data_IF_640515131662
#
_entry.id   IF_640515131662
#
_cell.length_a   1.000
_cell.length_b   1.000
_cell.length_c   1.000
_cell.angle_alpha   90.00
_cell.angle_beta   90.00
_cell.angle_gamma   90.00
#
_symmetry.space_group_name_H-M   'P 1'
#
loop_
_entity.id
_entity.type
_entity.pdbx_description
1 polymer ?
2 water ?
#
# COMPACT_ATOMS: atom_id res chain seq x y z
N UNK A 25 -11.14 15.21 -20.40
CA UNK A 25 -11.37 16.58 -20.85
C UNK A 25 -10.63 16.90 -22.16
N UNK A 26 -10.66 15.97 -23.12
CA UNK A 26 -10.05 16.08 -24.46
C UNK A 26 -8.55 16.29 -24.41
N UNK A 27 -8.01 16.47 -23.21
CA UNK A 27 -6.57 16.49 -23.04
C UNK A 27 -6.02 15.09 -23.22
N UNK A 28 -4.79 15.02 -23.70
CA UNK A 28 -4.08 13.78 -23.83
C UNK A 28 -2.79 13.88 -23.04
N UNK A 29 -2.34 12.75 -22.53
CA UNK A 29 -1.12 12.68 -21.77
C UNK A 29 0.03 13.33 -22.52
N UNK A 30 0.06 13.14 -23.84
CA UNK A 30 1.19 13.70 -24.59
C UNK A 30 1.10 15.23 -24.76
N UNK A 31 0.06 15.89 -24.24
CA UNK A 31 0.02 17.36 -24.17
C UNK A 31 0.96 17.92 -23.11
N UNK A 32 1.48 17.10 -22.20
CA UNK A 32 2.11 17.66 -21.01
C UNK A 32 3.63 17.75 -21.20
N UNK A 33 4.23 18.64 -20.42
CA UNK A 33 5.67 18.79 -20.32
C UNK A 33 6.07 18.55 -18.87
N UNK A 34 7.23 17.94 -18.66
CA UNK A 34 7.72 17.58 -17.33
C UNK A 34 9.22 17.82 -17.28
N UNK A 35 9.77 18.03 -16.09
CA UNK A 35 11.23 18.17 -15.98
C UNK A 35 11.91 16.82 -15.87
N UNK A 36 13.03 16.67 -16.57
CA UNK A 36 13.85 15.49 -16.33
C UNK A 36 14.77 15.77 -15.13
N UNK A 37 15.60 14.78 -14.80
CA UNK A 37 16.47 14.91 -13.64
C UNK A 37 17.27 16.20 -13.65
N UNK A 38 17.88 16.53 -14.79
CA UNK A 38 18.72 17.72 -14.97
C UNK A 38 17.93 19.04 -14.88
N UNK A 39 16.67 18.98 -14.41
CA UNK A 39 15.77 20.13 -14.36
C UNK A 39 15.66 20.81 -15.73
N UNK A 40 15.68 20.00 -16.79
CA UNK A 40 15.41 20.46 -18.14
C UNK A 40 14.07 19.88 -18.61
N UNK A 41 13.33 20.67 -19.37
CA UNK A 41 11.94 20.32 -19.63
C UNK A 41 11.86 19.31 -20.77
N UNK A 42 11.14 18.23 -20.52
CA UNK A 42 10.89 17.15 -21.46
C UNK A 42 9.50 17.33 -22.03
N UNK A 43 9.38 17.22 -23.35
CA UNK A 43 8.06 17.23 -23.96
C UNK A 43 7.57 15.80 -24.11
N UNK A 44 6.41 15.52 -23.52
CA UNK A 44 5.87 14.17 -23.55
C UNK A 44 5.26 13.80 -24.90
N UNK A 45 5.06 14.77 -25.80
CA UNK A 45 4.66 14.43 -27.16
C UNK A 45 5.73 13.63 -27.90
N UNK A 46 6.99 13.71 -27.46
CA UNK A 46 8.03 12.88 -28.05
C UNK A 46 7.74 11.40 -27.90
N UNK A 47 6.84 11.03 -26.98
CA UNK A 47 6.41 9.65 -26.80
C UNK A 47 5.04 9.36 -27.42
N UNK A 48 4.51 10.29 -28.23
CA UNK A 48 3.16 10.11 -28.76
C UNK A 48 3.01 8.77 -29.48
N UNK A 49 1.86 8.14 -29.34
CA UNK A 49 1.61 6.88 -30.00
C UNK A 49 2.28 5.68 -29.38
N UNK A 50 2.89 5.83 -28.20
CA UNK A 50 3.51 4.75 -27.47
C UNK A 50 2.71 4.45 -26.20
N UNK A 51 3.02 3.31 -25.58
CA UNK A 51 2.39 2.92 -24.33
C UNK A 51 3.35 3.32 -23.21
N UNK A 52 2.85 4.09 -22.25
CA UNK A 52 3.64 4.71 -21.20
C UNK A 52 3.13 4.25 -19.84
N UNK A 53 4.05 3.86 -18.96
CA UNK A 53 3.72 3.51 -17.60
C UNK A 53 4.35 4.56 -16.69
N UNK A 54 3.52 5.30 -15.97
CA UNK A 54 3.96 6.42 -15.16
C UNK A 54 3.98 5.93 -13.72
N UNK A 55 5.09 6.12 -13.03
CA UNK A 55 5.22 5.64 -11.67
C UNK A 55 5.95 6.70 -10.85
N UNK A 56 5.44 7.02 -9.67
CA UNK A 56 6.09 7.92 -8.73
C UNK A 56 7.03 7.11 -7.85
N UNK A 57 8.31 7.43 -7.92
CA UNK A 57 9.32 6.66 -7.22
C UNK A 57 9.70 7.36 -5.92
N UNK A 58 10.31 6.57 -5.04
CA UNK A 58 10.82 7.09 -3.77
C UNK A 58 11.97 8.05 -4.02
N UNK A 59 11.95 9.16 -3.28
CA UNK A 59 13.13 10.00 -3.22
C UNK A 59 14.25 9.31 -2.43
N UNK A 60 13.93 8.75 -1.26
CA UNK A 60 14.87 7.98 -0.46
C UNK A 60 15.12 6.60 -1.07
N UNK A 61 16.33 6.09 -0.88
CA UNK A 61 16.65 4.72 -1.27
C UNK A 61 15.93 3.73 -0.35
N UNK A 62 16.18 2.44 -0.57
CA UNK A 62 15.64 1.39 0.26
C UNK A 62 14.36 0.71 -0.22
N UNK A 63 14.13 0.66 -1.53
CA UNK A 63 12.98 -0.02 -2.13
C UNK A 63 13.45 -0.85 -3.31
N UNK A 64 14.58 -1.53 -3.10
CA UNK A 64 15.27 -2.21 -4.18
C UNK A 64 14.36 -3.19 -4.91
N UNK A 65 13.55 -3.94 -4.16
CA UNK A 65 12.75 -4.98 -4.81
C UNK A 65 11.61 -4.41 -5.64
N UNK A 66 11.28 -3.13 -5.45
CA UNK A 66 10.27 -2.59 -6.35
C UNK A 66 10.89 -1.98 -7.60
N UNK A 67 12.08 -1.36 -7.49
CA UNK A 67 12.83 -1.00 -8.68
C UNK A 67 13.17 -2.24 -9.50
N UNK A 68 13.59 -3.31 -8.84
CA UNK A 68 13.92 -4.53 -9.57
C UNK A 68 12.73 -5.00 -10.40
N UNK A 69 11.54 -5.08 -9.79
CA UNK A 69 10.37 -5.55 -10.50
C UNK A 69 9.98 -4.63 -11.65
N UNK A 70 10.10 -3.31 -11.45
CA UNK A 70 9.79 -2.38 -12.53
C UNK A 70 10.88 -2.40 -13.60
N UNK A 71 12.14 -2.57 -13.22
CA UNK A 71 13.17 -2.82 -14.22
C UNK A 71 12.92 -4.13 -14.98
N UNK A 72 12.36 -5.14 -14.30
CA UNK A 72 12.15 -6.45 -14.91
C UNK A 72 11.03 -6.41 -15.96
N UNK A 73 9.88 -5.82 -15.62
CA UNK A 73 8.80 -5.68 -16.59
C UNK A 73 9.25 -4.84 -17.79
N UNK A 74 10.13 -3.87 -17.56
CA UNK A 74 10.60 -2.99 -18.64
C UNK A 74 11.58 -3.70 -19.57
N UNK A 75 12.46 -4.55 -19.02
CA UNK A 75 13.32 -5.34 -19.90
C UNK A 75 12.50 -6.32 -20.72
N UNK A 76 11.61 -7.06 -20.07
CA UNK A 76 10.72 -8.01 -20.73
C UNK A 76 10.07 -7.39 -21.95
N UNK A 77 9.13 -6.45 -21.73
CA UNK A 77 8.39 -5.85 -22.82
C UNK A 77 9.31 -5.15 -23.82
N UNK A 78 10.48 -4.66 -23.38
CA UNK A 78 11.44 -4.11 -24.33
C UNK A 78 11.88 -5.16 -25.35
N UNK A 79 12.11 -6.40 -24.90
CA UNK A 79 12.48 -7.48 -25.82
C UNK A 79 11.35 -7.79 -26.79
N UNK A 80 10.17 -8.16 -26.27
CA UNK A 80 9.02 -8.45 -27.10
C UNK A 80 8.68 -7.32 -28.07
N UNK A 81 8.77 -6.08 -27.62
CA UNK A 81 8.21 -4.93 -28.34
C UNK A 81 9.14 -3.74 -28.19
N UNK A 82 10.29 -3.77 -28.84
CA UNK A 82 11.28 -2.69 -28.65
C UNK A 82 10.74 -1.35 -29.13
N UNK A 83 10.91 -0.33 -28.29
CA UNK A 83 10.48 1.05 -28.55
C UNK A 83 8.97 1.24 -28.39
N UNK A 84 8.23 0.14 -28.18
CA UNK A 84 6.78 0.25 -28.04
C UNK A 84 6.35 0.86 -26.72
N UNK A 85 7.23 0.88 -25.71
CA UNK A 85 6.82 0.97 -24.31
C UNK A 85 7.89 1.66 -23.49
N UNK A 86 7.55 2.78 -22.84
CA UNK A 86 8.48 3.51 -21.99
C UNK A 86 7.93 3.60 -20.57
N UNK A 87 8.81 3.50 -19.58
CA UNK A 87 8.49 3.68 -18.17
C UNK A 87 9.09 5.02 -17.74
N UNK A 88 8.26 5.86 -17.12
CA UNK A 88 8.68 7.16 -16.62
C UNK A 88 8.56 7.14 -15.11
N UNK A 89 9.69 7.15 -14.40
CA UNK A 89 9.69 7.27 -12.96
C UNK A 89 9.81 8.74 -12.56
N UNK A 90 9.01 9.15 -11.59
CA UNK A 90 9.05 10.52 -11.08
C UNK A 90 9.32 10.47 -9.59
N UNK A 91 10.49 10.90 -9.14
CA UNK A 91 10.79 10.87 -7.70
C UNK A 91 9.84 11.77 -6.93
N UNK A 92 9.56 11.35 -5.69
CA UNK A 92 8.61 12.06 -4.84
C UNK A 92 9.01 11.88 -3.39
N UNK A 93 9.21 13.00 -2.70
CA UNK A 93 9.60 13.01 -1.30
C UNK A 93 8.40 13.02 -0.36
N UNK A 94 7.18 13.01 -0.89
CA UNK A 94 5.98 13.23 -0.10
C UNK A 94 5.55 12.05 0.73
N UNK A 95 6.24 10.91 0.72
CA UNK A 95 5.77 9.73 1.47
C UNK A 95 6.87 9.24 2.42
N UNK A 96 7.20 10.07 3.40
CA UNK A 96 8.09 9.70 4.50
C UNK A 96 7.68 10.34 5.81
N UNK A 97 7.66 9.55 6.90
CA UNK A 97 7.07 10.01 8.16
C UNK A 97 8.13 10.39 9.19
N UNK A 98 7.89 11.50 9.85
CA UNK A 98 8.74 12.13 10.87
C UNK A 98 8.83 11.26 12.12
N UNK A 114 19.07 -2.07 -7.06
CA UNK A 114 18.10 -1.00 -7.26
C UNK A 114 18.55 -0.03 -8.35
N UNK A 115 19.21 -0.55 -9.39
CA UNK A 115 19.53 0.24 -10.56
C UNK A 115 18.48 -0.03 -11.63
N UNK A 116 18.08 1.04 -12.34
CA UNK A 116 17.06 0.94 -13.37
C UNK A 116 17.62 1.56 -14.65
N UNK A 117 17.01 1.20 -15.77
CA UNK A 117 17.42 1.74 -17.06
C UNK A 117 16.40 2.66 -17.72
N UNK A 118 15.12 2.61 -17.30
CA UNK A 118 14.11 3.49 -17.87
C UNK A 118 14.35 4.92 -17.41
N UNK A 119 13.85 5.90 -18.16
CA UNK A 119 14.04 7.30 -17.77
C UNK A 119 13.46 7.60 -16.40
N UNK A 120 14.27 8.21 -15.55
CA UNK A 120 13.82 8.74 -14.27
C UNK A 120 13.87 10.26 -14.33
N UNK A 121 12.80 10.92 -13.92
CA UNK A 121 12.56 12.31 -14.24
C UNK A 121 12.89 13.22 -13.05
N UNK A 122 12.72 14.52 -13.27
CA UNK A 122 12.89 15.46 -12.19
C UNK A 122 11.94 15.17 -11.04
N UNK A 123 12.30 15.67 -9.87
CA UNK A 123 11.48 15.45 -8.68
C UNK A 123 10.23 16.32 -8.77
N UNK A 124 9.09 15.75 -8.38
CA UNK A 124 7.82 16.47 -8.42
C UNK A 124 6.99 16.14 -7.17
N UNK A 125 5.93 16.92 -7.00
CA UNK A 125 4.89 16.60 -6.04
C UNK A 125 3.72 15.97 -6.77
N UNK A 126 3.26 14.82 -6.25
CA UNK A 126 2.08 14.18 -6.83
C UNK A 126 0.80 14.59 -6.15
N UNK A 127 0.87 15.28 -5.00
CA UNK A 127 -0.31 15.58 -4.19
C UNK A 127 -0.27 17.01 -3.70
N UNK A 128 -1.43 17.52 -3.36
CA UNK A 128 -1.55 18.90 -2.94
C UNK A 128 -1.82 19.84 -4.08
N UNK A 129 -2.03 21.11 -3.71
CA UNK A 129 -2.25 22.16 -4.70
C UNK A 129 -0.97 22.48 -5.45
N UNK A 130 0.15 22.04 -4.90
CA UNK A 130 1.47 22.11 -5.49
C UNK A 130 1.78 20.93 -6.42
N UNK A 131 0.85 19.99 -6.60
CA UNK A 131 1.14 18.82 -7.41
C UNK A 131 1.42 19.24 -8.85
N UNK A 132 2.33 18.53 -9.49
CA UNK A 132 2.63 18.85 -10.88
C UNK A 132 1.36 18.74 -11.72
N UNK A 133 1.11 19.67 -12.65
CA UNK A 133 -0.13 19.61 -13.44
C UNK A 133 -0.39 18.24 -14.06
N UNK A 134 0.67 17.53 -14.49
CA UNK A 134 0.49 16.19 -15.03
C UNK A 134 -0.26 15.28 -14.04
N UNK A 135 0.17 15.27 -12.76
CA UNK A 135 -0.46 14.40 -11.79
C UNK A 135 -1.86 14.88 -11.40
N UNK A 136 -2.12 16.19 -11.44
CA UNK A 136 -3.50 16.63 -11.26
C UNK A 136 -4.40 16.02 -12.34
N UNK A 137 -3.90 15.94 -13.57
CA UNK A 137 -4.68 15.35 -14.64
C UNK A 137 -4.82 13.83 -14.46
N UNK A 138 -3.69 13.12 -14.23
CA UNK A 138 -3.74 11.67 -14.03
C UNK A 138 -4.74 11.27 -12.95
N UNK A 139 -4.81 12.05 -11.87
CA UNK A 139 -5.63 11.66 -10.72
C UNK A 139 -7.12 11.83 -11.01
N UNK A 140 -7.53 12.96 -11.60
CA UNK A 140 -8.91 13.15 -12.06
C UNK A 140 -9.28 12.11 -13.10
N UNK A 141 -8.40 11.86 -14.06
CA UNK A 141 -8.73 10.98 -15.19
C UNK A 141 -8.94 9.53 -14.75
N UNK A 142 -8.29 9.10 -13.67
CA UNK A 142 -8.43 7.73 -13.19
C UNK A 142 -8.33 7.76 -11.68
N UNK A 143 -9.46 7.99 -11.01
CA UNK A 143 -9.46 8.00 -9.55
C UNK A 143 -9.07 6.65 -8.97
N UNK A 144 -8.42 6.70 -7.82
CA UNK A 144 -8.07 5.51 -7.09
C UNK A 144 -9.27 4.82 -6.49
N UNK A 145 -9.03 3.97 -5.51
CA UNK A 145 -10.09 3.11 -5.00
C UNK A 145 -11.15 3.94 -4.28
N UNK A 146 -12.42 3.64 -4.59
CA UNK A 146 -13.61 4.31 -4.05
C UNK A 146 -13.72 5.75 -4.50
N UNK A 147 -12.97 6.12 -5.54
CA UNK A 147 -12.95 7.47 -6.04
C UNK A 147 -11.89 8.33 -5.42
N UNK A 148 -11.18 7.84 -4.41
CA UNK A 148 -10.12 8.61 -3.79
C UNK A 148 -9.08 8.95 -4.83
N UNK A 149 -8.80 10.24 -4.97
CA UNK A 149 -7.98 10.76 -6.05
C UNK A 149 -6.49 10.84 -5.67
N UNK A 150 -6.17 11.11 -4.39
CA UNK A 150 -4.79 11.14 -3.92
C UNK A 150 -4.04 9.84 -4.20
N UNK A 151 -2.75 9.99 -4.55
CA UNK A 151 -1.81 8.89 -4.50
C UNK A 151 -1.51 8.55 -3.05
N UNK A 152 -1.68 7.28 -2.70
CA UNK A 152 -1.57 6.87 -1.30
C UNK A 152 -0.13 6.72 -0.86
N UNK A 153 0.73 6.16 -1.72
CA UNK A 153 2.07 5.78 -1.31
C UNK A 153 3.00 5.89 -2.51
N UNK A 154 4.29 5.63 -2.29
CA UNK A 154 5.22 5.56 -3.41
C UNK A 154 4.78 4.43 -4.35
N UNK A 155 5.09 4.58 -5.63
CA UNK A 155 5.00 3.51 -6.63
C UNK A 155 3.57 3.16 -7.05
N UNK A 156 2.61 4.06 -6.87
CA UNK A 156 1.39 3.92 -7.66
C UNK A 156 1.76 4.05 -9.13
N UNK A 157 1.04 3.32 -9.99
CA UNK A 157 1.31 3.26 -11.43
C UNK A 157 0.09 3.71 -12.23
N UNK A 158 0.32 4.49 -13.28
CA UNK A 158 -0.70 4.79 -14.29
C UNK A 158 -0.23 4.31 -15.66
N UNK A 159 -1.14 3.71 -16.42
CA UNK A 159 -0.84 3.20 -17.75
C UNK A 159 -1.49 4.09 -18.81
N UNK A 160 -0.67 4.62 -19.72
CA UNK A 160 -1.12 5.50 -20.80
C UNK A 160 -1.18 4.69 -22.09
N UNK A 161 -2.37 4.62 -22.71
CA UNK A 161 -2.50 3.98 -24.00
C UNK A 161 -1.94 4.85 -25.12
N UNK A 162 -1.80 4.23 -26.31
CA UNK A 162 -1.15 4.91 -27.42
C UNK A 162 -1.86 6.22 -27.77
N UNK A 163 -3.16 6.32 -27.48
CA UNK A 163 -3.95 7.52 -27.70
C UNK A 163 -3.82 8.55 -26.59
N UNK A 164 -3.12 8.25 -25.50
CA UNK A 164 -2.89 9.21 -24.45
C UNK A 164 -3.95 9.31 -23.36
N UNK A 165 -4.90 8.39 -23.32
CA UNK A 165 -5.85 8.33 -22.22
C UNK A 165 -5.33 7.39 -21.14
N UNK A 166 -5.65 7.69 -19.89
CA UNK A 166 -5.27 6.79 -18.80
C UNK A 166 -6.14 5.55 -18.87
N UNK A 167 -5.51 4.39 -19.05
CA UNK A 167 -6.24 3.14 -19.15
C UNK A 167 -6.12 2.29 -17.89
N UNK A 168 -5.32 2.69 -16.91
CA UNK A 168 -5.15 1.85 -15.74
C UNK A 168 -4.46 2.54 -14.58
N UNK A 169 -4.90 2.28 -13.35
CA UNK A 169 -4.19 2.74 -12.17
C UNK A 169 -4.10 1.58 -11.17
N UNK A 170 -2.90 1.36 -10.63
CA UNK A 170 -2.69 0.25 -9.69
C UNK A 170 -2.01 0.76 -8.44
N UNK A 171 -2.40 0.21 -7.29
CA UNK A 171 -1.84 0.66 -6.03
C UNK A 171 -0.39 0.19 -5.89
N UNK A 172 0.30 0.77 -4.90
CA UNK A 172 1.70 0.40 -4.66
C UNK A 172 1.86 -1.09 -4.37
N UNK A 173 0.81 -1.73 -3.83
CA UNK A 173 0.83 -3.13 -3.46
C UNK A 173 0.65 -4.06 -4.65
N UNK A 174 0.23 -3.55 -5.80
CA UNK A 174 0.11 -4.38 -6.98
C UNK A 174 1.48 -4.56 -7.63
N UNK A 175 1.75 -5.75 -8.04
CA UNK A 175 3.06 -6.02 -8.59
C UNK A 175 3.08 -5.72 -10.08
N UNK A 176 4.05 -4.92 -10.56
CA UNK A 176 4.17 -4.61 -12.00
C UNK A 176 3.89 -5.78 -12.96
N UNK A 177 4.16 -7.01 -12.50
CA UNK A 177 3.96 -8.19 -13.35
C UNK A 177 2.49 -8.43 -13.64
N UNK A 178 1.59 -7.85 -12.84
CA UNK A 178 0.16 -7.99 -13.10
C UNK A 178 -0.34 -6.94 -14.08
N UNK A 179 0.39 -5.84 -14.28
CA UNK A 179 0.05 -4.92 -15.35
C UNK A 179 0.45 -5.46 -16.71
N UNK A 180 1.37 -6.44 -16.74
CA UNK A 180 2.10 -6.81 -17.96
C UNK A 180 1.16 -7.15 -19.10
N UNK A 181 0.06 -7.86 -18.82
CA UNK A 181 -0.87 -8.21 -19.89
C UNK A 181 -1.73 -7.02 -20.31
N UNK A 182 -1.99 -6.07 -19.40
CA UNK A 182 -2.63 -4.82 -19.80
C UNK A 182 -1.71 -3.97 -20.68
N UNK A 183 -0.40 -3.96 -20.37
CA UNK A 183 0.54 -3.24 -21.22
C UNK A 183 0.51 -3.80 -22.63
N UNK A 184 0.71 -5.11 -22.74
CA UNK A 184 0.82 -5.77 -24.05
C UNK A 184 -0.45 -5.62 -24.87
N UNK A 185 -1.63 -5.64 -24.23
CA UNK A 185 -2.87 -5.27 -24.93
C UNK A 185 -2.84 -3.82 -25.40
N UNK A 186 -2.37 -2.89 -24.57
CA UNK A 186 -2.25 -1.53 -25.06
C UNK A 186 -1.32 -1.45 -26.26
N UNK A 187 -0.27 -2.30 -26.28
CA UNK A 187 0.71 -2.25 -27.36
C UNK A 187 0.12 -2.81 -28.66
N UNK A 188 -0.62 -3.92 -28.58
CA UNK A 188 -1.19 -4.48 -29.81
C UNK A 188 -2.28 -3.59 -30.42
N UNK A 189 -2.76 -2.60 -29.68
CA UNK A 189 -3.75 -1.64 -30.14
C UNK A 189 -3.09 -0.57 -31.01
N UNK A 190 -3.68 -0.21 -32.14
CA UNK A 190 -3.10 0.88 -32.93
C UNK A 190 -3.39 2.23 -32.29
N UNK A 191 -2.50 3.18 -32.53
CA UNK A 191 -2.75 4.57 -32.16
C UNK A 191 -3.74 5.20 -33.14
N UNK A 192 -4.40 6.30 -32.74
CA UNK A 192 -5.33 6.94 -33.69
C UNK A 192 -4.61 7.72 -34.81
N UNK B 26 6.66 -14.74 31.33
CA UNK B 26 6.18 -13.53 30.65
C UNK B 26 4.79 -13.73 30.02
N UNK B 27 3.97 -12.67 30.06
CA UNK B 27 2.71 -12.65 29.34
C UNK B 27 2.99 -12.20 27.92
N UNK B 28 2.67 -13.05 26.97
CA UNK B 28 2.87 -12.76 25.57
C UNK B 28 1.52 -12.63 24.88
N UNK B 29 1.54 -11.97 23.72
CA UNK B 29 0.34 -11.91 22.89
C UNK B 29 -0.17 -13.32 22.59
N UNK B 30 0.73 -14.30 22.49
CA UNK B 30 0.37 -15.64 22.08
C UNK B 30 -0.29 -16.45 23.19
N UNK B 31 -0.38 -15.91 24.40
CA UNK B 31 -1.07 -16.56 25.52
C UNK B 31 -2.58 -16.35 25.49
N UNK B 32 -3.06 -15.41 24.68
CA UNK B 32 -4.46 -15.03 24.75
C UNK B 32 -5.32 -15.93 23.89
N UNK B 33 -6.56 -16.10 24.33
CA UNK B 33 -7.62 -16.64 23.49
C UNK B 33 -8.54 -15.50 23.07
N UNK B 34 -9.20 -15.66 21.94
CA UNK B 34 -10.12 -14.65 21.43
C UNK B 34 -11.29 -15.36 20.77
N UNK B 35 -12.47 -14.73 20.67
CA UNK B 35 -13.57 -15.37 19.96
C UNK B 35 -13.43 -15.20 18.45
N UNK B 36 -13.77 -16.26 17.70
CA UNK B 36 -13.84 -16.14 16.26
C UNK B 36 -15.24 -15.72 15.83
N UNK B 37 -15.44 -15.53 14.52
CA UNK B 37 -16.73 -15.08 14.03
C UNK B 37 -17.90 -15.88 14.57
N UNK B 38 -17.76 -17.21 14.63
CA UNK B 38 -18.78 -18.10 15.17
C UNK B 38 -18.67 -18.25 16.69
N UNK B 39 -17.99 -17.32 17.36
CA UNK B 39 -17.61 -17.43 18.76
C UNK B 39 -17.23 -18.85 19.15
N UNK B 40 -16.19 -19.36 18.51
CA UNK B 40 -15.38 -20.47 19.00
C UNK B 40 -14.13 -19.91 19.65
N UNK B 41 -13.59 -20.66 20.59
CA UNK B 41 -12.29 -20.33 21.17
C UNK B 41 -11.23 -20.37 20.07
N UNK B 42 -10.52 -19.25 19.89
CA UNK B 42 -9.31 -19.22 19.10
C UNK B 42 -8.14 -19.01 20.03
N UNK B 43 -7.14 -19.88 19.97
CA UNK B 43 -5.93 -19.70 20.75
C UNK B 43 -4.87 -19.02 19.89
N UNK B 44 -4.46 -17.83 20.32
CA UNK B 44 -3.46 -17.10 19.58
C UNK B 44 -2.13 -17.84 19.52
N UNK B 45 -1.91 -18.78 20.45
CA UNK B 45 -0.74 -19.67 20.38
C UNK B 45 -0.59 -20.36 19.02
N UNK B 46 -1.69 -20.52 18.28
CA UNK B 46 -1.53 -21.15 16.97
C UNK B 46 -0.70 -20.30 16.02
N UNK B 47 -0.48 -19.03 16.33
CA UNK B 47 0.34 -18.15 15.53
C UNK B 47 1.72 -17.93 16.12
N UNK B 48 2.07 -18.65 17.18
CA UNK B 48 3.34 -18.43 17.89
C UNK B 48 4.52 -18.38 16.92
N UNK B 49 5.39 -17.39 17.12
CA UNK B 49 6.56 -17.19 16.29
C UNK B 49 6.29 -16.49 14.98
N UNK B 50 5.10 -15.92 14.81
CA UNK B 50 4.79 -15.19 13.59
C UNK B 50 4.55 -13.73 13.92
N UNK B 51 4.56 -12.94 12.84
CA UNK B 51 4.38 -11.50 12.92
C UNK B 51 2.91 -11.22 12.68
N UNK B 52 2.29 -10.46 13.59
CA UNK B 52 0.84 -10.31 13.64
C UNK B 52 0.48 -8.84 13.73
N UNK B 53 -0.47 -8.41 12.88
CA UNK B 53 -1.00 -7.06 12.94
C UNK B 53 -2.45 -7.11 13.42
N UNK B 54 -2.76 -6.35 14.46
CA UNK B 54 -4.04 -6.40 15.15
C UNK B 54 -4.78 -5.11 14.85
N UNK B 55 -5.97 -5.21 14.29
CA UNK B 55 -6.73 -4.04 13.86
C UNK B 55 -8.18 -4.20 14.31
N UNK B 56 -8.70 -3.20 15.02
CA UNK B 56 -10.09 -3.21 15.44
C UNK B 56 -10.93 -2.63 14.31
N UNK B 57 -11.82 -3.44 13.77
CA UNK B 57 -12.54 -3.12 12.55
C UNK B 57 -13.90 -2.52 12.86
N UNK B 58 -14.52 -1.96 11.83
CA UNK B 58 -15.82 -1.36 12.00
C UNK B 58 -16.87 -2.45 12.18
N UNK B 59 -17.81 -2.19 13.08
CA UNK B 59 -18.99 -3.02 13.25
C UNK B 59 -19.87 -2.95 12.00
N UNK B 60 -20.53 -1.81 11.85
CA UNK B 60 -21.53 -1.58 10.81
C UNK B 60 -20.87 -1.56 9.42
N UNK B 61 -21.70 -1.74 8.39
CA UNK B 61 -21.21 -1.70 7.02
C UNK B 61 -20.65 -0.32 6.69
N UNK B 62 -20.07 -0.20 5.49
CA UNK B 62 -19.68 1.08 4.96
C UNK B 62 -18.42 1.68 5.54
N UNK B 63 -17.33 0.92 5.54
CA UNK B 63 -15.97 1.37 5.84
C UNK B 63 -15.00 0.65 4.91
N UNK B 64 -15.39 0.56 3.63
CA UNK B 64 -14.73 -0.34 2.69
C UNK B 64 -13.30 0.11 2.34
N UNK B 65 -12.98 1.40 2.49
CA UNK B 65 -11.64 1.84 2.10
C UNK B 65 -10.58 1.20 2.98
N UNK B 66 -10.85 1.09 4.28
CA UNK B 66 -9.87 0.58 5.22
C UNK B 66 -9.70 -0.94 5.09
N UNK B 67 -10.77 -1.68 4.77
CA UNK B 67 -10.65 -3.13 4.63
C UNK B 67 -9.85 -3.50 3.39
N UNK B 68 -10.18 -2.90 2.25
CA UNK B 68 -9.47 -3.21 1.01
C UNK B 68 -8.01 -2.78 1.09
N UNK B 69 -7.75 -1.65 1.75
CA UNK B 69 -6.39 -1.18 1.92
C UNK B 69 -5.57 -2.16 2.75
N UNK B 70 -6.13 -2.63 3.86
CA UNK B 70 -5.43 -3.59 4.70
C UNK B 70 -5.25 -4.91 3.98
N UNK B 71 -6.33 -5.46 3.42
CA UNK B 71 -6.20 -6.69 2.63
C UNK B 71 -5.12 -6.55 1.59
N UNK B 72 -4.99 -5.37 0.99
CA UNK B 72 -4.01 -5.15 -0.06
C UNK B 72 -2.59 -5.21 0.48
N UNK B 73 -2.34 -4.69 1.67
CA UNK B 73 -1.00 -4.86 2.24
C UNK B 73 -0.77 -6.29 2.67
N UNK B 74 -1.82 -6.98 3.13
CA UNK B 74 -1.72 -8.38 3.54
C UNK B 74 -1.37 -9.28 2.37
N UNK B 75 -2.09 -9.15 1.25
CA UNK B 75 -1.79 -9.99 0.10
C UNK B 75 -0.37 -9.75 -0.38
N UNK B 76 0.14 -8.53 -0.21
CA UNK B 76 1.50 -8.17 -0.61
C UNK B 76 2.54 -8.94 0.21
N UNK B 77 2.60 -8.64 1.51
CA UNK B 77 3.51 -9.34 2.41
C UNK B 77 3.32 -10.85 2.27
N UNK B 78 2.07 -11.28 2.06
CA UNK B 78 1.77 -12.70 1.88
C UNK B 78 2.52 -13.32 0.69
N UNK B 79 2.70 -12.55 -0.38
CA UNK B 79 3.43 -13.12 -1.51
C UNK B 79 4.95 -13.03 -1.31
N UNK B 80 5.44 -12.05 -0.58
CA UNK B 80 6.88 -12.00 -0.32
C UNK B 80 7.30 -13.04 0.71
N UNK B 81 6.55 -13.16 1.80
CA UNK B 81 6.84 -14.08 2.90
C UNK B 81 5.59 -14.86 3.18
N UNK B 82 5.29 -15.89 2.38
CA UNK B 82 4.09 -16.70 2.62
C UNK B 82 4.15 -17.37 3.98
N UNK B 83 3.14 -17.08 4.81
CA UNK B 83 2.84 -17.66 6.13
C UNK B 83 3.48 -16.89 7.28
N UNK B 84 4.37 -15.94 7.02
CA UNK B 84 5.02 -15.24 8.14
C UNK B 84 4.08 -14.25 8.81
N UNK B 85 3.08 -13.75 8.09
CA UNK B 85 2.35 -12.54 8.50
C UNK B 85 0.84 -12.80 8.55
N UNK B 86 0.24 -12.45 9.68
CA UNK B 86 -1.18 -12.64 9.92
C UNK B 86 -1.79 -11.29 10.26
N UNK B 87 -2.88 -10.94 9.58
CA UNK B 87 -3.70 -9.80 9.96
C UNK B 87 -4.93 -10.34 10.71
N UNK B 88 -5.22 -9.76 11.87
CA UNK B 88 -6.35 -10.15 12.70
C UNK B 88 -7.29 -8.96 12.86
N UNK B 89 -8.49 -9.08 12.32
CA UNK B 89 -9.52 -8.05 12.47
C UNK B 89 -10.50 -8.39 13.59
N UNK B 90 -10.75 -7.40 14.44
CA UNK B 90 -11.67 -7.52 15.57
C UNK B 90 -12.76 -6.48 15.42
N UNK B 91 -13.96 -6.88 15.02
CA UNK B 91 -15.06 -5.89 14.90
C UNK B 91 -15.40 -5.27 16.24
N UNK B 92 -15.79 -3.99 16.20
CA UNK B 92 -16.10 -3.26 17.42
C UNK B 92 -17.16 -2.21 17.12
N UNK B 93 -18.27 -2.26 17.87
CA UNK B 93 -19.37 -1.32 17.71
C UNK B 93 -19.23 -0.08 18.59
N UNK B 94 -18.10 0.09 19.25
CA UNK B 94 -17.90 1.13 20.25
C UNK B 94 -17.63 2.50 19.66
N UNK B 95 -17.62 2.66 18.34
CA UNK B 95 -17.30 3.96 17.75
C UNK B 95 -18.38 4.37 16.75
N UNK B 96 -18.24 5.58 16.22
CA UNK B 96 -19.17 6.14 15.25
C UNK B 96 -19.18 7.66 15.17
N UNK B 115 -15.43 -7.98 2.67
CA UNK B 115 -14.88 -9.18 2.05
C UNK B 115 -13.35 -9.09 1.90
N UNK B 116 -12.65 -9.73 2.85
CA UNK B 116 -11.19 -9.81 2.89
C UNK B 116 -10.80 -11.28 3.08
N UNK B 117 -9.48 -11.55 3.03
CA UNK B 117 -8.98 -12.92 3.22
C UNK B 117 -8.30 -13.17 4.57
N UNK B 118 -7.86 -12.13 5.27
CA UNK B 118 -7.28 -12.35 6.59
C UNK B 118 -8.38 -12.69 7.58
N UNK B 119 -8.04 -13.40 8.65
CA UNK B 119 -9.06 -13.83 9.61
C UNK B 119 -9.77 -12.64 10.26
N UNK B 120 -11.09 -12.78 10.40
CA UNK B 120 -11.91 -11.84 11.14
C UNK B 120 -12.52 -12.55 12.33
N UNK B 121 -12.40 -11.95 13.50
CA UNK B 121 -12.73 -12.62 14.74
C UNK B 121 -14.08 -12.15 15.25
N UNK B 122 -14.49 -12.72 16.38
CA UNK B 122 -15.74 -12.33 17.00
C UNK B 122 -15.76 -10.86 17.34
N UNK B 123 -16.94 -10.39 17.71
CA UNK B 123 -17.09 -9.00 18.09
C UNK B 123 -16.63 -8.83 19.51
N UNK B 124 -15.86 -7.76 19.76
CA UNK B 124 -15.30 -7.47 21.07
C UNK B 124 -15.41 -5.98 21.38
N UNK B 125 -15.29 -5.70 22.67
CA UNK B 125 -15.08 -4.35 23.14
C UNK B 125 -13.60 -4.08 23.24
N UNK B 126 -13.21 -2.91 22.78
CA UNK B 126 -11.82 -2.50 22.79
C UNK B 126 -11.48 -1.54 23.94
N UNK B 127 -12.47 -0.83 24.51
CA UNK B 127 -12.28 0.15 25.58
C UNK B 127 -13.18 -0.19 26.77
N UNK B 128 -12.94 0.51 27.89
CA UNK B 128 -13.75 0.35 29.08
C UNK B 128 -13.45 -0.90 29.88
N UNK B 129 -14.16 -1.04 31.01
CA UNK B 129 -13.97 -2.20 31.90
C UNK B 129 -14.36 -3.49 31.21
N UNK B 130 -15.25 -3.40 30.22
CA UNK B 130 -15.79 -4.46 29.37
C UNK B 130 -14.88 -4.82 28.19
N UNK B 131 -13.68 -4.28 28.13
CA UNK B 131 -12.80 -4.58 27.01
C UNK B 131 -12.31 -6.01 27.10
N UNK B 132 -12.08 -6.62 25.96
CA UNK B 132 -11.56 -7.97 25.99
C UNK B 132 -10.16 -7.95 26.63
N UNK B 133 -9.80 -8.99 27.42
CA UNK B 133 -8.45 -9.03 28.03
C UNK B 133 -7.33 -8.67 27.07
N UNK B 134 -7.39 -9.16 25.83
CA UNK B 134 -6.31 -8.90 24.88
C UNK B 134 -6.12 -7.39 24.66
N UNK B 135 -7.22 -6.62 24.59
CA UNK B 135 -7.06 -5.18 24.36
C UNK B 135 -6.69 -4.45 25.64
N UNK B 136 -7.19 -4.89 26.79
CA UNK B 136 -6.63 -4.42 28.05
C UNK B 136 -5.10 -4.59 28.05
N UNK B 137 -4.60 -5.75 27.61
CA UNK B 137 -3.16 -6.00 27.55
C UNK B 137 -2.46 -5.14 26.50
N UNK B 138 -2.91 -5.22 25.23
CA UNK B 138 -2.30 -4.45 24.13
C UNK B 138 -2.20 -2.96 24.46
N UNK B 139 -3.24 -2.41 25.11
CA UNK B 139 -3.29 -0.98 25.37
C UNK B 139 -2.22 -0.55 26.37
N UNK B 140 -2.10 -1.28 27.49
CA UNK B 140 -1.11 -0.89 28.49
C UNK B 140 0.31 -1.26 28.05
N UNK B 141 0.48 -2.28 27.20
CA UNK B 141 1.82 -2.56 26.67
C UNK B 141 2.31 -1.41 25.80
N UNK B 142 1.51 -0.97 24.82
CA UNK B 142 1.91 0.09 23.90
C UNK B 142 0.92 1.24 23.98
N UNK B 143 1.20 2.24 24.80
CA UNK B 143 0.27 3.37 24.94
C UNK B 143 0.29 4.29 23.73
N UNK B 144 -0.76 5.12 23.64
CA UNK B 144 -0.92 6.05 22.55
C UNK B 144 -0.06 7.27 22.74
N UNK B 145 -0.47 8.35 22.06
CA UNK B 145 0.47 9.41 21.70
C UNK B 145 1.12 10.03 22.93
N UNK B 146 0.33 10.44 23.89
CA UNK B 146 0.86 11.09 25.08
C UNK B 146 0.59 10.26 26.31
N UNK B 147 0.77 8.94 26.18
CA UNK B 147 0.44 8.02 27.23
C UNK B 147 -0.99 7.54 27.22
N UNK B 148 -1.88 8.21 26.47
CA UNK B 148 -3.29 7.84 26.46
C UNK B 148 -3.44 6.44 25.86
N UNK B 149 -4.11 5.56 26.58
CA UNK B 149 -4.08 4.16 26.23
C UNK B 149 -5.33 3.67 25.48
N UNK B 150 -6.48 4.34 25.63
CA UNK B 150 -7.66 3.91 24.89
C UNK B 150 -7.48 4.03 23.37
N UNK B 151 -8.26 3.22 22.67
CA UNK B 151 -8.36 3.30 21.23
C UNK B 151 -9.34 4.41 20.86
N UNK B 152 -8.89 5.33 20.00
CA UNK B 152 -9.68 6.52 19.71
C UNK B 152 -10.70 6.31 18.60
N UNK B 153 -10.41 5.51 17.58
CA UNK B 153 -11.43 5.25 16.57
C UNK B 153 -11.24 3.85 15.99
N UNK B 154 -12.04 3.52 14.99
CA UNK B 154 -11.86 2.26 14.27
C UNK B 154 -10.49 2.21 13.61
N UNK B 155 -10.00 0.97 13.39
CA UNK B 155 -8.81 0.71 12.58
C UNK B 155 -7.50 1.25 13.19
N UNK B 156 -7.37 1.20 14.51
CA UNK B 156 -6.06 1.39 15.14
C UNK B 156 -5.30 0.08 15.00
N UNK B 157 -4.00 0.16 14.70
CA UNK B 157 -3.23 -1.04 14.35
C UNK B 157 -2.10 -1.30 15.35
N UNK B 158 -2.03 -2.54 15.85
CA UNK B 158 -0.99 -3.01 16.76
C UNK B 158 -0.17 -4.08 16.07
N UNK B 159 1.14 -3.91 16.02
CA UNK B 159 2.03 -4.88 15.38
C UNK B 159 2.68 -5.76 16.44
N UNK B 160 2.56 -7.08 16.30
CA UNK B 160 3.13 -8.04 17.25
C UNK B 160 4.34 -8.70 16.61
N UNK B 161 5.47 -8.73 17.35
CA UNK B 161 6.65 -9.40 16.85
C UNK B 161 6.61 -10.88 17.13
N UNK B 162 7.54 -11.61 16.50
CA UNK B 162 7.60 -13.05 16.68
C UNK B 162 7.77 -13.48 18.13
N UNK B 163 8.25 -12.59 18.99
CA UNK B 163 8.36 -12.88 20.42
C UNK B 163 7.09 -12.59 21.21
N UNK B 164 6.01 -12.18 20.54
CA UNK B 164 4.74 -11.93 21.18
C UNK B 164 4.59 -10.62 21.92
N UNK B 165 5.54 -9.69 21.78
CA UNK B 165 5.45 -8.40 22.46
C UNK B 165 5.13 -7.32 21.44
N UNK B 166 4.46 -6.26 21.87
CA UNK B 166 3.95 -5.26 20.92
C UNK B 166 5.08 -4.33 20.51
N UNK B 167 5.41 -4.33 19.22
CA UNK B 167 6.52 -3.52 18.71
C UNK B 167 6.09 -2.18 18.12
N UNK B 168 4.79 -1.91 18.03
CA UNK B 168 4.32 -0.71 17.36
C UNK B 168 2.82 -0.55 17.52
N UNK B 169 2.38 0.71 17.47
CA UNK B 169 0.96 1.07 17.50
C UNK B 169 0.71 2.30 16.64
N UNK B 170 -0.24 2.23 15.71
CA UNK B 170 -0.55 3.34 14.83
C UNK B 170 -2.04 3.60 14.91
N UNK B 171 -2.42 4.87 14.74
CA UNK B 171 -3.82 5.28 14.81
C UNK B 171 -4.50 5.07 13.45
N UNK B 172 -5.79 5.46 13.35
CA UNK B 172 -6.53 5.25 12.11
C UNK B 172 -6.02 6.10 10.95
N UNK B 173 -5.35 7.22 11.24
CA UNK B 173 -4.83 8.15 10.24
C UNK B 173 -3.62 7.62 9.49
N UNK B 174 -2.95 6.57 9.98
CA UNK B 174 -1.76 6.05 9.33
C UNK B 174 -2.13 4.98 8.31
N UNK B 175 -1.51 5.07 7.13
CA UNK B 175 -1.81 4.12 6.06
C UNK B 175 -1.09 2.80 6.31
N UNK B 176 -1.77 1.68 6.07
CA UNK B 176 -1.08 0.38 6.14
C UNK B 176 0.18 0.30 5.30
N UNK B 177 0.23 0.99 4.14
CA UNK B 177 1.42 0.90 3.28
C UNK B 177 2.65 1.45 3.98
N UNK B 178 2.46 2.34 4.95
CA UNK B 178 3.52 2.89 5.78
C UNK B 178 4.05 1.91 6.82
N UNK B 179 3.31 0.83 7.09
CA UNK B 179 3.67 -0.12 8.14
C UNK B 179 4.54 -1.25 7.60
N UNK B 180 4.58 -1.42 6.26
CA UNK B 180 5.27 -2.56 5.66
C UNK B 180 6.73 -2.63 6.06
N UNK B 181 7.40 -1.49 6.16
CA UNK B 181 8.80 -1.46 6.61
C UNK B 181 8.97 -2.22 7.93
N UNK B 182 8.22 -1.83 8.96
CA UNK B 182 8.35 -2.41 10.29
C UNK B 182 7.84 -3.86 10.34
N UNK B 183 6.93 -4.23 9.43
CA UNK B 183 6.49 -5.62 9.39
C UNK B 183 7.60 -6.50 8.83
N UNK B 184 8.14 -6.12 7.67
CA UNK B 184 9.19 -6.89 7.02
C UNK B 184 10.44 -6.97 7.90
N UNK B 185 10.80 -5.86 8.57
CA UNK B 185 11.86 -5.91 9.58
C UNK B 185 11.60 -6.95 10.67
N UNK B 186 10.36 -7.02 11.19
CA UNK B 186 10.05 -8.03 12.20
C UNK B 186 10.06 -9.44 11.63
N UNK B 187 9.76 -9.60 10.32
CA UNK B 187 9.78 -10.94 9.73
C UNK B 187 11.20 -11.46 9.58
N UNK B 188 12.15 -10.59 9.19
CA UNK B 188 13.55 -11.03 9.12
C UNK B 188 14.11 -11.39 10.50
N UNK B 189 13.53 -10.84 11.56
CA UNK B 189 13.92 -11.14 12.93
C UNK B 189 13.50 -12.57 13.31
N UNK B 190 14.39 -13.36 13.91
CA UNK B 190 13.99 -14.71 14.34
C UNK B 190 13.15 -14.71 15.61
N UNK B 191 12.29 -15.73 15.71
CA UNK B 191 11.48 -15.99 16.90
C UNK B 191 12.35 -16.40 18.11
N UNK B 192 11.85 -16.18 19.35
CA UNK B 192 12.59 -16.56 20.58
C UNK B 192 12.78 -18.06 20.72
#
# INVERSE_FOLDING_TARGET
MKETWWETWWTEWSQPKKKRKVMSSATSFFDFKVPDGADNEVDLSQYKGKVVLVVNTASKCGFTYQYKNLESVYQAIKKEYPDDFVVLGFPCNQFGSQEPGSNEEIQNFCSLEQKVTFPVMGKINVNGDDAHPLYKWLKKEKPGLLGLERVKWNFEKFLIGRDGKVIGRWASTTEPEKIQDKIIEAIKQPAP
MKETWWETWWTEWSQPKKKRKVMSSATSFFDFKVPDGADNEVDLSQYKGKVVLVVNTASKCGFTYQYKNLESVYQAIKKEYPDDFVVLGFPCNQFGSQEPGSNEEIQNFCSLEQKVTFPVMGKINVNGDDAHPLYKWLKKEKPGLLGLERVKWNFEKFLIGRDGKVIGRWASTTEPEKIQDKIIEAIKQPAP
#
